data_IF_950630255568
#
_entry.id   IF_950630255568
#
_cell.length_a   1.000
_cell.length_b   1.000
_cell.length_c   1.000
_cell.angle_alpha   90.00
_cell.angle_beta   90.00
_cell.angle_gamma   90.00
#
_symmetry.space_group_name_H-M   'P 1'
#
loop_
_entity.id
_entity.type
_entity.pdbx_description
1 polymer ?
#
# COMPACT_ATOMS: atom_id res chain seq x y z
N UNK A 1 3.95 5.18 -24.43
CA UNK A 1 4.15 5.86 -22.92
C UNK A 1 4.91 4.15 -21.48
N UNK A 2 5.95 5.14 -20.79
CA UNK A 2 6.38 4.18 -19.98
C UNK A 2 5.69 4.07 -18.98
N UNK A 3 5.08 3.25 -18.03
CA UNK A 3 4.20 3.00 -17.09
C UNK A 3 4.62 2.65 -15.98
N UNK A 4 4.02 3.16 -14.65
CA UNK A 4 4.24 2.20 -13.37
C UNK A 4 3.07 1.78 -12.98
N UNK A 5 2.79 0.76 -12.44
CA UNK A 5 1.72 0.02 -11.73
C UNK A 5 2.00 0.41 -10.43
N UNK A 6 0.87 0.73 -9.63
CA UNK A 6 0.29 1.07 -8.30
C UNK A 6 -1.06 0.37 -8.15
N UNK A 7 -0.47 -0.31 -7.00
CA UNK A 7 -1.63 -1.21 -6.47
C UNK A 7 -2.42 -0.40 -5.67
N UNK A 8 -3.79 -0.41 -5.03
CA UNK A 8 -4.17 0.18 -4.04
C UNK A 8 -4.26 2.07 -4.21
N UNK A 9 -4.36 2.42 -5.56
CA UNK A 9 -3.69 3.70 -5.61
C UNK A 9 -5.21 4.78 -5.43
N UNK A 10 -6.65 4.21 -5.43
CA UNK A 10 -7.78 5.14 -4.72
C UNK A 10 -8.05 5.07 -3.19
N UNK A 11 -6.91 4.38 -2.13
CA UNK A 11 -6.39 4.52 -1.16
C UNK A 11 -6.29 5.64 -0.39
N UNK A 12 -6.25 6.07 0.68
CA UNK A 12 -5.21 6.85 1.14
C UNK A 12 -3.97 7.25 0.85
N UNK A 13 -3.00 6.63 1.22
CA UNK A 13 -1.53 6.92 0.90
C UNK A 13 -1.15 6.61 -0.70
N UNK A 14 -1.89 5.79 -1.56
CA UNK A 14 -2.05 5.43 -2.32
C UNK A 14 -2.55 6.23 -3.43
N UNK A 15 -3.74 7.19 -3.42
CA UNK A 15 -4.35 8.58 -4.20
C UNK A 15 -3.31 9.59 -3.97
N UNK A 16 -2.88 10.05 -2.64
CA UNK A 16 -1.57 10.91 -2.42
C UNK A 16 -0.53 10.80 -3.09
N UNK A 17 -0.14 9.59 -3.05
CA UNK A 17 1.57 8.94 -4.02
C UNK A 17 0.81 9.30 -5.72
N UNK A 18 -0.41 8.90 -6.17
CA UNK A 18 -0.58 8.95 -7.46
C UNK A 18 -0.91 10.61 -8.02
N UNK A 19 -1.39 11.27 -6.90
CA UNK A 19 -1.33 13.09 -7.14
C UNK A 19 -0.09 13.39 -7.58
N UNK A 20 1.24 12.94 -6.32
CA UNK A 20 2.10 13.73 -6.18
C UNK A 20 3.00 13.42 -7.09
N UNK A 21 2.90 12.12 -7.84
CA UNK A 21 3.89 11.56 -9.05
C UNK A 21 3.35 12.25 -10.07
N UNK A 22 1.93 12.41 -10.69
CA UNK A 22 1.65 13.08 -12.17
C UNK A 22 1.90 14.82 -11.70
N UNK A 23 1.68 15.09 -10.63
CA UNK A 23 2.01 16.43 -10.56
C UNK A 23 3.46 17.07 -11.31
N UNK A 24 4.39 16.03 -11.39
CA UNK A 24 6.10 16.68 -12.48
C UNK A 24 5.29 16.42 -14.19
N UNK A 25 5.46 17.17 -14.38
CA UNK A 25 4.93 17.48 -16.30
C UNK A 25 5.45 16.26 -16.62
N UNK A 26 6.89 15.59 -16.55
CA UNK A 26 7.49 14.55 -17.43
C UNK A 26 7.37 13.50 -16.52
N UNK A 27 6.61 12.91 -15.44
CA UNK A 27 6.17 11.53 -14.73
C UNK A 27 5.77 10.48 -15.83
N UNK A 28 5.80 9.54 -15.79
CA UNK A 28 5.69 8.33 -16.46
C UNK A 28 4.24 7.66 -16.14
N UNK A 29 3.06 7.62 -16.96
CA UNK A 29 2.26 7.15 -16.63
C UNK A 29 1.77 6.44 -15.83
N UNK A 30 0.73 6.54 -15.17
CA UNK A 30 0.07 5.23 -14.10
C UNK A 30 -0.71 4.56 -14.42
N UNK A 31 -0.43 3.33 -14.47
CA UNK A 31 -1.80 2.22 -14.77
C UNK A 31 -2.01 1.92 -12.83
N UNK A 32 -3.30 2.65 -12.29
CA UNK A 32 -3.95 2.70 -11.02
C UNK A 32 -4.34 1.23 -10.95
N UNK A 33 -4.29 0.60 -9.97
CA UNK A 33 -4.75 -0.96 -9.99
C UNK A 33 -6.01 -0.69 -8.71
N UNK A 34 -7.10 -0.47 -8.47
CA UNK A 34 -7.45 -0.66 -7.37
C UNK A 34 -9.37 -1.48 -6.89
N UNK A 35 -9.59 -2.34 -6.22
CA UNK A 35 -10.55 -2.71 -6.31
C UNK A 35 -11.78 -2.05 -5.94
N UNK A 36 -11.53 -0.89 -4.90
CA UNK A 36 -12.55 0.09 -5.03
C UNK A 36 -13.12 -0.68 -3.36
N UNK A 37 -12.80 -1.56 -2.45
CA UNK A 37 -13.39 -2.06 -1.57
C UNK A 37 -13.84 -0.49 -0.48
N UNK A 38 -14.35 -0.59 0.66
CA UNK A 38 -14.88 -0.08 1.55
C UNK A 38 -13.88 1.38 1.63
N UNK A 39 -12.57 1.36 1.47
CA UNK A 39 -11.66 2.35 1.55
C UNK A 39 -10.75 3.37 0.49
N UNK A 40 -11.80 2.69 -0.73
CA UNK A 40 -11.10 2.91 -2.22
C UNK A 40 -12.11 4.41 -2.36
N UNK A 41 -11.52 5.26 -2.62
CA UNK A 41 -12.51 6.25 -3.43
C UNK A 41 -12.11 6.76 -4.38
N UNK A 42 -12.06 6.95 -5.60
CA UNK A 42 -11.94 7.52 -7.00
C UNK A 42 -12.46 9.08 -6.69
N UNK A 43 -13.24 9.51 -6.03
CA UNK A 43 -12.86 11.17 -5.95
C UNK A 43 -11.68 11.79 -5.22
N UNK A 44 -10.84 11.33 -4.67
CA UNK A 44 -9.68 11.58 -4.34
C UNK A 44 -8.74 11.84 -5.43
N UNK A 45 -9.09 10.84 -6.72
CA UNK A 45 -8.37 11.24 -7.66
C UNK A 45 -9.24 11.93 -8.98
N UNK A 46 -10.02 13.13 -8.52
CA UNK A 46 -11.12 14.07 -9.60
C UNK A 46 -10.30 14.61 -9.98
N UNK A 47 -8.97 15.00 -9.97
CA UNK A 47 -8.54 16.22 -10.54
C UNK A 47 -7.77 15.58 -12.00
N UNK A 48 -7.29 14.29 -11.96
CA UNK A 48 -6.68 13.62 -12.35
C UNK A 48 -8.01 12.78 -13.97
N UNK A 49 -9.09 13.09 -13.54
CA UNK A 49 -9.82 12.22 -14.77
C UNK A 49 -9.81 12.44 -16.63
N UNK A 50 -9.21 13.71 -16.43
CA UNK A 50 -8.86 14.38 -18.01
C UNK A 50 -7.53 14.07 -18.60
N UNK A 51 -6.54 13.81 -17.29
CA UNK A 51 -5.24 13.37 -17.41
C UNK A 51 -5.18 11.77 -18.20
N UNK A 52 -5.09 11.79 -19.45
CA UNK A 52 -4.69 10.62 -20.07
C UNK A 52 -3.39 10.13 -19.73
N UNK A 53 -2.21 10.06 -18.74
CA UNK A 53 -1.69 9.61 -17.92
C UNK A 53 -2.01 8.70 -16.78
N UNK A 54 -3.36 9.24 -16.38
CA UNK A 54 -3.48 8.17 -15.12
C UNK A 54 -4.83 7.44 -15.74
N UNK A 55 -4.52 6.14 -15.96
CA UNK A 55 -5.17 5.10 -16.38
C UNK A 55 -5.75 4.23 -15.49
N UNK A 56 -6.85 4.15 -15.17
CA UNK A 56 -7.43 3.30 -13.84
C UNK A 56 -7.97 1.98 -14.36
N UNK A 57 -7.67 0.72 -14.04
CA UNK A 57 -8.35 -0.46 -13.59
C UNK A 57 -9.14 -0.71 -12.45
N UNK A 58 -10.31 -1.50 -12.50
CA UNK A 58 -10.62 -1.54 -11.50
C UNK A 58 -10.70 -3.04 -11.16
N UNK A 59 -9.78 -3.29 -10.64
CA UNK A 59 -8.89 -4.82 -10.13
C UNK A 59 -8.89 -5.40 -9.07
N UNK A 60 -9.21 -6.60 -8.69
CA UNK A 60 -8.60 -7.07 -7.45
C UNK A 60 -6.83 -7.99 -7.95
N UNK A 61 -5.94 -7.67 -6.61
CA UNK A 61 -4.95 -8.15 -6.90
C UNK A 61 -4.82 -9.71 -6.67
N UNK A 62 -5.75 -10.19 -6.51
CA UNK A 62 -6.05 -11.56 -6.09
C UNK A 62 -6.71 -12.63 -6.98
N UNK A 63 -7.07 -11.15 -8.71
CA UNK A 63 -7.32 -11.72 -10.27
C UNK A 63 -5.67 -12.37 -10.35
N UNK A 64 -5.42 -13.67 -10.67
CA UNK A 64 -4.07 -13.47 -11.76
C UNK A 64 -4.38 -13.80 -12.93
N UNK A 65 -5.42 -13.95 -13.53
CA UNK A 65 -5.76 -14.14 -15.41
C UNK A 65 -5.36 -12.15 -15.34
N UNK A 66 -6.40 -11.31 -14.40
CA UNK A 66 -6.40 -10.11 -14.93
C UNK A 66 -5.27 -9.14 -14.79
N UNK A 67 -4.39 -9.87 -13.96
CA UNK A 67 -3.11 -9.26 -13.49
C UNK A 67 -2.08 -9.48 -14.74
N UNK A 68 -1.89 -10.88 -15.02
CA UNK A 68 -1.11 -11.31 -16.29
C UNK A 68 -1.53 -10.34 -17.64
N UNK A 69 -3.23 -9.95 -17.99
CA UNK A 69 -3.51 -9.36 -18.88
C UNK A 69 -2.79 -7.92 -18.80
N UNK A 70 -3.05 -7.73 -17.73
CA UNK A 70 -2.57 -5.42 -17.11
C UNK A 70 -1.15 -5.78 -17.67
N UNK A 71 -0.32 -6.62 -17.09
CA UNK A 71 1.34 -6.50 -17.30
C UNK A 71 1.45 -6.47 -18.94
N UNK A 72 0.64 -7.43 -19.16
CA UNK A 72 0.73 -7.71 -20.87
C UNK A 72 0.58 -5.83 -21.59
N UNK A 73 -0.88 -5.77 -21.06
CA UNK A 73 -1.19 -4.35 -21.95
C UNK A 73 -0.25 -3.45 -21.57
N UNK A 74 0.45 -3.18 -19.92
CA UNK A 74 0.71 -1.59 -19.80
C UNK A 74 2.15 -1.74 -19.81
N UNK A 75 2.72 -3.15 -19.59
CA UNK A 75 4.42 -3.25 -19.37
C UNK A 75 4.58 -2.27 -18.62
N UNK A 76 4.59 -2.53 -17.37
CA UNK A 76 5.33 -1.26 -16.56
C UNK A 76 6.62 -1.76 -16.36
N UNK A 77 7.29 -0.67 -15.76
CA UNK A 77 8.76 -0.88 -15.67
C UNK A 77 9.24 -0.92 -14.17
N UNK A 78 8.06 -0.54 -13.49
CA UNK A 78 7.55 -0.54 -12.26
C UNK A 78 6.77 -0.91 -11.11
N UNK A 79 6.81 -1.91 -10.15
CA UNK A 79 5.51 -1.82 -9.37
C UNK A 79 5.67 -0.91 -7.90
N UNK A 80 4.63 -0.24 -7.29
CA UNK A 80 4.26 0.26 -6.20
C UNK A 80 3.57 -0.46 -5.50
N UNK A 81 3.32 -1.13 -4.39
CA UNK A 81 1.97 -2.00 -3.83
C UNK A 81 1.97 -1.58 -2.70
N UNK A 82 0.74 -0.33 -3.06
CA UNK A 82 -0.44 -0.04 -1.63
C UNK A 82 -1.06 -0.93 -1.35
N UNK A 83 -1.90 -1.90 -2.25
CA UNK A 83 -3.31 -2.43 -1.85
C UNK A 83 -3.43 -3.21 -0.82
N UNK A 84 -4.02 -3.13 0.01
CA UNK A 84 -4.15 -3.94 1.45
C UNK A 84 -5.50 -3.72 2.35
N UNK A 85 -5.65 -4.49 3.22
CA UNK A 85 -6.91 -4.73 3.84
C UNK A 85 -6.43 -3.77 5.35
N UNK A 86 -6.44 -2.88 5.80
CA UNK A 86 -5.45 -1.98 6.90
C UNK A 86 -6.24 -1.53 8.05
N UNK A 87 -7.28 -2.03 8.75
CA UNK A 87 -8.07 -1.49 9.81
C UNK A 87 -7.87 -2.82 10.62
N UNK A 88 -6.79 -2.02 12.02
CA UNK A 88 -6.58 -3.28 12.99
C UNK A 88 -7.81 -3.77 13.42
N UNK A 89 -9.49 -3.03 13.85
CA UNK A 89 -10.06 -2.85 14.26
C UNK A 89 -11.21 -3.82 13.33
N UNK A 90 -10.88 -3.86 12.57
CA UNK A 90 -11.53 -4.80 11.37
C UNK A 90 -10.95 -6.14 11.45
N UNK A 91 -10.11 -6.46 11.08
CA UNK A 91 -8.88 -7.46 11.28
C UNK A 91 -9.27 -8.63 12.73
N UNK A 92 -9.85 -8.01 13.83
CA UNK A 92 -9.97 -8.79 14.27
C UNK A 92 -11.98 -9.20 14.63
N UNK A 93 -13.02 -8.26 13.80
CA UNK A 93 -13.99 -8.88 14.22
C UNK A 93 -14.04 -9.64 12.02
N UNK A 94 -12.91 -9.48 10.74
CA UNK A 94 -13.28 -10.17 9.72
C UNK A 94 -11.80 -10.40 9.09
N UNK A 95 -10.92 -11.27 9.44
CA UNK A 95 -9.81 -11.65 9.76
C UNK A 95 -9.21 -12.28 8.44
N UNK A 96 -10.17 -13.26 7.38
CA UNK A 96 -9.94 -13.71 6.42
C UNK A 96 -9.81 -12.80 5.15
N UNK A 97 -10.50 -11.43 5.03
CA UNK A 97 -10.27 -10.79 4.04
C UNK A 97 -8.41 -9.93 4.19
N UNK A 98 -8.06 -9.93 5.01
CA UNK A 98 -7.13 -9.74 5.29
C UNK A 98 -5.80 -10.81 4.80
N UNK A 99 -5.87 -11.86 4.78
CA UNK A 99 -5.36 -13.33 4.93
C UNK A 99 -5.28 -12.87 3.35
N UNK A 100 -6.39 -13.02 2.78
CA UNK A 100 -6.90 -13.25 1.53
C UNK A 100 -6.04 -12.20 0.64
N UNK A 101 -5.95 -10.55 0.97
CA UNK A 101 -5.41 -9.40 0.56
C UNK A 101 -3.87 -9.57 0.53
N UNK A 102 -3.94 -9.16 2.00
CA UNK A 102 -2.52 -8.86 1.96
C UNK A 102 -1.41 -10.14 1.54
N UNK A 103 -2.22 -11.35 2.35
CA UNK A 103 -1.02 -12.40 1.68
C UNK A 103 -1.40 -12.79 0.53
N UNK A 104 -2.23 -13.65 0.21
CA UNK A 104 -2.87 -13.64 -1.16
C UNK A 104 -2.55 -13.27 -1.80
N UNK A 105 -3.72 -11.40 -1.84
CA UNK A 105 -2.92 -10.68 -3.07
C UNK A 105 -1.60 -10.54 -3.17
N UNK A 106 -1.03 -9.87 -2.38
CA UNK A 106 0.53 -9.99 -2.34
C UNK A 106 1.53 -11.40 -3.30
N UNK A 107 0.86 -12.32 -2.57
CA UNK A 107 1.43 -13.42 -3.80
C UNK A 107 0.96 -13.52 -4.84
N UNK A 108 0.10 -13.17 -5.22
CA UNK A 108 -0.49 -13.40 -6.81
C UNK A 108 -0.07 -11.85 -7.60
N UNK A 109 0.55 -11.00 -7.09
CA UNK A 109 0.80 -9.50 -7.69
C UNK A 109 2.40 -9.98 -7.62
N UNK A 110 3.27 -10.58 -6.49
CA UNK A 110 4.23 -11.52 -6.72
C UNK A 110 4.90 -12.27 -8.03
N UNK A 111 3.62 -13.43 -8.19
CA UNK A 111 4.22 -13.99 -8.86
C UNK A 111 3.63 -13.64 -10.39
N UNK A 112 2.55 -12.63 -10.98
CA UNK A 112 2.49 -11.69 -11.89
C UNK A 112 3.64 -10.93 -12.53
N UNK A 113 4.71 -10.21 -11.44
CA UNK A 113 5.43 -9.78 -11.63
C UNK A 113 6.83 -10.47 -11.87
N UNK A 114 6.89 -11.47 -11.41
CA UNK A 114 7.90 -12.38 -11.51
C UNK A 114 7.65 -12.65 -13.19
N UNK A 115 6.49 -13.14 -12.97
CA UNK A 115 6.36 -14.56 -14.86
C UNK A 115 6.43 -12.84 -15.37
N UNK A 116 6.28 -11.80 -15.59
CA UNK A 116 6.21 -10.97 -16.59
C UNK A 116 8.03 -10.49 -16.64
N UNK A 117 8.55 -10.01 -15.25
CA UNK A 117 9.75 -9.63 -15.28
C UNK A 117 10.62 -10.41 -15.86
N UNK A 118 10.82 -12.08 -15.72
CA UNK A 118 11.64 -13.11 -16.71
C UNK A 118 11.79 -13.03 -18.01
N UNK A 119 10.43 -12.16 -18.81
CA UNK A 119 10.22 -12.31 -20.14
C UNK A 119 10.67 -10.67 -20.75
N UNK A 120 10.98 -10.12 -19.84
CA UNK A 120 11.64 -8.61 -20.21
C UNK A 120 12.96 -8.70 -20.63
N UNK A 121 13.85 -7.91 -21.77
CA UNK A 121 14.88 -7.68 -22.17
C UNK A 121 16.03 -7.49 -20.98
N UNK A 122 17.11 -7.63 -21.01
CA UNK A 122 17.63 -8.37 -19.97
C UNK A 122 18.30 -6.50 -19.06
N UNK A 123 18.67 -5.33 -20.08
CA UNK A 123 18.78 -4.30 -19.73
C UNK A 123 17.43 -3.41 -18.94
N UNK A 124 16.15 -4.14 -19.29
CA UNK A 124 15.51 -3.39 -18.73
C UNK A 124 14.95 -4.12 -17.37
N UNK A 125 15.18 -5.58 -17.26
CA UNK A 125 15.18 -5.96 -15.89
C UNK A 125 15.80 -5.83 -15.07
N UNK A 126 17.02 -5.31 -15.07
CA UNK A 126 17.97 -4.62 -14.46
C UNK A 126 17.46 -3.40 -14.15
N UNK A 127 16.61 -2.18 -14.50
CA UNK A 127 16.18 -1.48 -13.99
C UNK A 127 14.78 -1.58 -13.81
N UNK A 128 14.11 -2.52 -13.79
CA UNK A 128 12.92 -2.89 -12.79
C UNK A 128 13.17 -3.18 -11.24
N UNK A 129 11.85 -2.22 -10.56
CA UNK A 129 11.80 -1.95 -8.93
C UNK A 129 10.48 -2.46 -8.84
N UNK A 130 10.18 -3.78 -7.49
CA UNK A 130 8.72 -3.96 -7.28
C UNK A 130 9.19 -3.21 -5.48
N UNK A 131 8.30 -2.06 -5.68
CA UNK A 131 8.65 -1.45 -4.03
C UNK A 131 6.97 -1.62 -3.40
N UNK A 132 7.42 -2.89 -2.20
CA UNK A 132 6.41 -3.03 -1.23
C UNK A 132 6.30 -2.28 -0.11
N UNK A 133 5.06 -1.49 0.15
CA UNK A 133 4.59 -0.77 1.14
C UNK A 133 4.13 -1.45 2.36
N UNK A 134 4.75 -1.30 3.35
CA UNK A 134 4.32 -1.37 4.71
C UNK A 134 4.64 -1.09 6.02
N UNK A 135 4.33 -1.45 7.36
CA UNK A 135 4.10 -0.52 8.69
C UNK A 135 5.17 -1.13 9.25
N UNK A 136 5.47 0.19 10.18
CA UNK A 136 6.34 -0.04 11.38
C UNK A 136 5.81 -1.12 12.92
N UNK A 137 4.05 -1.20 12.53
CA UNK A 137 3.77 -2.25 13.26
C UNK A 137 4.28 -3.87 13.20
N UNK A 138 4.44 -3.97 11.90
CA UNK A 138 4.98 -5.30 12.42
C UNK A 138 6.38 -5.66 13.13
N UNK A 139 6.90 -4.87 13.60
CA UNK A 139 8.07 -4.93 14.59
C UNK A 139 7.43 -4.71 16.29
N UNK A 140 6.07 -4.90 16.04
CA UNK A 140 5.10 -4.92 17.45
C UNK A 140 5.25 -3.30 18.12
N UNK A 141 5.56 -3.57 19.55
CA UNK A 141 5.30 -2.36 20.11
C UNK A 141 6.46 -2.08 21.13
N UNK A 142 6.74 -0.30 21.30
CA UNK A 142 7.84 -0.27 21.85
C UNK A 142 7.42 0.54 23.32
N UNK A 143 8.11 0.01 24.25
CA UNK A 143 7.87 0.54 25.19
C UNK A 143 8.19 2.41 25.15
N UNK A 144 7.72 2.98 26.45
CA UNK A 144 7.89 4.47 26.23
C UNK A 144 9.24 4.98 26.45
N UNK A 145 9.93 4.19 26.70
CA UNK A 145 11.62 4.76 26.91
C UNK A 145 12.54 4.07 26.00
N UNK A 146 11.88 2.75 25.09
CA UNK A 146 12.28 2.03 24.24
C UNK A 146 13.53 2.69 23.11
N UNK A 147 14.24 2.02 22.40
CA UNK A 147 15.24 2.13 20.87
C UNK A 147 13.92 2.67 20.03
N UNK A 148 14.12 3.62 19.35
CA UNK A 148 13.06 3.66 18.12
C UNK A 148 13.38 2.46 16.93
N UNK A 149 12.58 2.04 16.57
CA UNK A 149 12.86 0.84 15.33
C UNK A 149 13.20 0.91 14.13
N UNK A 150 14.50 0.14 13.85
CA UNK A 150 15.65 -0.32 12.99
C UNK A 150 15.42 -1.33 11.88
N UNK A 151 15.70 -1.21 11.00
CA UNK A 151 15.56 -1.97 9.44
C UNK A 151 16.28 -3.75 10.45
N UNK A 152 16.71 -3.60 11.12
CA UNK A 152 17.65 -4.64 11.78
C UNK A 152 16.45 -5.16 13.40
N UNK A 153 15.27 -4.82 13.57
CA UNK A 153 14.62 -4.89 14.55
C UNK A 153 14.24 -6.03 14.25
N UNK A 154 13.56 -7.24 15.07
CA UNK A 154 13.18 -8.57 14.97
C UNK A 154 11.29 -8.28 14.63
N UNK A 155 11.16 -9.27 13.19
CA UNK A 155 9.17 -8.85 13.57
C UNK A 155 8.55 -10.00 14.99
N UNK A 156 7.84 -8.61 15.15
CA UNK A 156 6.58 -9.38 16.39
C UNK A 156 5.41 -8.84 16.79
N UNK A 157 4.70 -8.73 15.60
CA UNK A 157 3.22 -8.16 15.19
C UNK A 157 2.61 -9.00 16.32
N UNK A 158 1.31 -8.03 16.46
CA UNK A 158 0.65 -8.27 17.65
C UNK A 158 -0.78 -8.21 17.29
N UNK A 159 -1.40 -7.98 15.55
CA UNK A 159 -2.71 -8.24 15.65
C UNK A 159 -2.87 -8.65 14.22
N UNK A 160 -4.05 -9.53 14.09
CA UNK A 160 -4.51 -10.28 12.17
C UNK A 160 -3.78 -9.57 11.47
N UNK A 161 -4.02 -7.87 11.34
CA UNK A 161 -3.63 -6.57 10.26
C UNK A 161 -2.10 -7.29 10.26
N UNK A 162 -1.14 -6.87 11.19
CA UNK A 162 0.25 -6.64 11.45
C UNK A 162 0.87 -7.82 11.04
N UNK A 163 0.20 -8.93 11.34
CA UNK A 163 0.69 -10.21 11.15
C UNK A 163 0.55 -10.81 9.63
N UNK A 164 -0.57 -10.06 8.79
CA UNK A 164 -0.97 -10.04 7.42
C UNK A 164 0.19 -9.27 6.58
N UNK A 165 0.92 -8.43 7.25
CA UNK A 165 1.88 -7.20 6.74
C UNK A 165 3.06 -8.41 6.95
N UNK A 166 3.69 -8.44 7.82
CA UNK A 166 4.68 -8.84 8.30
C UNK A 166 4.72 -10.41 7.29
N UNK A 167 3.46 -11.10 7.09
CA UNK A 167 3.85 -12.30 6.11
C UNK A 167 4.12 -11.70 4.76
N UNK A 168 3.15 -10.47 4.44
CA UNK A 168 3.98 -9.94 3.03
C UNK A 168 5.12 -9.41 2.57
N UNK A 169 6.12 -9.07 3.66
CA UNK A 169 7.45 -8.67 3.88
C UNK A 169 8.07 -9.62 3.54
N UNK A 170 7.80 -11.27 4.19
CA UNK A 170 8.35 -12.06 3.83
C UNK A 170 8.59 -12.86 2.95
N UNK A 171 7.34 -12.86 2.05
CA UNK A 171 7.02 -12.96 0.97
C UNK A 171 8.07 -12.49 0.12
N UNK A 172 7.81 -10.88 0.08
CA UNK A 172 8.80 -9.85 -1.02
C UNK A 172 10.25 -10.54 -1.07
N UNK A 173 10.71 -10.57 0.34
CA UNK A 173 12.07 -10.98 0.49
C UNK A 173 12.45 -12.32 0.37
N UNK A 174 11.77 -13.15 0.30
CA UNK A 174 11.77 -14.80 0.06
C UNK A 174 12.24 -14.59 -1.45
N UNK A 175 10.91 -14.06 -2.29
CA UNK A 175 10.94 -13.73 -3.49
C UNK A 175 12.35 -13.20 -4.16
N UNK A 176 12.60 -12.25 -3.74
CA UNK A 176 14.27 -11.67 -4.00
C UNK A 176 15.30 -12.80 -3.58
N UNK A 177 15.79 -13.26 -2.85
CA UNK A 177 16.43 -14.37 -2.51
C UNK A 177 15.82 -15.59 -3.21
N UNK A 178 14.65 -16.67 -4.02
CA UNK A 178 14.59 -17.39 -4.57
C UNK A 178 14.56 -17.11 -6.21
N UNK A 179 14.57 -15.95 -6.43
CA UNK A 179 14.30 -15.69 -7.95
C UNK A 179 15.35 -14.70 -8.51
N UNK A 180 15.87 -13.73 -7.73
CA UNK A 180 16.75 -12.40 -7.42
C UNK A 180 15.88 -11.42 -8.38
N UNK A 181 14.45 -11.14 -7.56
CA UNK A 181 13.25 -10.19 -8.55
C UNK A 181 13.63 -8.77 -7.79
N UNK A 182 13.93 -7.90 -8.52
CA UNK A 182 14.58 -6.73 -7.64
C UNK A 182 13.64 -6.19 -6.83
N UNK A 183 13.33 -6.06 -5.46
CA UNK A 183 12.28 -5.53 -4.76
C UNK A 183 13.07 -4.62 -3.77
N UNK A 184 11.94 -3.91 -2.69
CA UNK A 184 12.30 -2.79 -1.61
C UNK A 184 10.98 -2.99 -1.05
N UNK A 185 11.36 -3.04 0.37
CA UNK A 185 10.20 -2.88 1.25
C UNK A 185 10.63 -1.58 2.28
N UNK A 186 9.42 -0.80 2.35
CA UNK A 186 9.57 0.30 3.48
C UNK A 186 8.33 0.25 4.45
N UNK A 187 8.77 0.42 5.48
CA UNK A 187 7.88 0.86 6.55
C UNK A 187 7.88 2.25 7.20
N UNK A 188 7.10 2.75 7.46
CA UNK A 188 6.29 4.21 7.58
C UNK A 188 5.57 3.42 8.96
N UNK A 189 5.52 4.77 10.10
CA UNK A 189 4.84 5.19 10.89
C UNK A 189 3.50 5.34 10.67
N UNK A 190 2.49 5.84 11.68
CA UNK A 190 1.18 6.44 10.88
C UNK A 190 1.07 7.71 9.98
N UNK A 191 0.52 7.45 9.27
CA UNK A 191 0.58 8.98 7.75
C UNK A 191 -0.73 9.67 8.26
N UNK A 192 -0.45 10.73 8.37
CA UNK A 192 -1.99 11.64 8.57
C UNK A 192 -1.65 12.91 7.27
N UNK A 193 -2.84 13.21 6.56
CA UNK A 193 -2.65 13.81 5.24
C UNK A 193 -4.21 13.97 4.89
N UNK A 194 -4.75 15.00 3.58
CA UNK A 194 -5.70 14.50 2.84
C UNK A 194 -5.85 13.42 2.83
N UNK A 195 -7.51 13.07 2.26
CA UNK A 195 -8.27 12.13 2.06
C UNK A 195 -8.16 10.80 3.23
N UNK A 196 -7.91 10.84 4.35
CA UNK A 196 -7.81 10.14 5.44
C UNK A 196 -8.84 9.46 5.57
N UNK A 197 -9.48 8.31 5.45
CA UNK A 197 -10.73 8.19 5.62
C UNK A 197 -11.23 8.39 7.17
N UNK A 198 -11.77 8.65 7.49
CA UNK A 198 -12.56 9.37 8.88
C UNK A 198 -13.09 8.28 9.66
N UNK A 199 -12.27 7.68 9.86
CA UNK A 199 -11.64 6.30 10.87
C UNK A 199 -10.64 6.19 12.06
N UNK A 200 -9.80 6.63 11.36
CA UNK A 200 -8.64 7.15 11.88
C UNK A 200 -8.47 8.60 13.03
N UNK A 201 -7.57 8.09 13.61
CA UNK A 201 -7.51 9.14 14.98
C UNK A 201 -7.44 10.41 14.88
N UNK A 202 -6.74 11.64 14.04
CA UNK A 202 -6.64 12.67 13.22
C UNK A 202 -8.17 13.14 12.42
N UNK A 203 -8.82 12.12 11.28
CA UNK A 203 -9.59 12.71 10.94
C UNK A 203 -11.01 12.30 11.66
N UNK A 204 -10.73 11.71 12.57
CA UNK A 204 -12.20 11.07 13.09
C UNK A 204 -12.18 12.32 14.30
N UNK A 205 -11.29 12.81 15.11
CA UNK A 205 -11.58 14.06 15.91
C UNK A 205 -11.61 15.04 15.51
N UNK A 206 -11.17 15.32 13.96
CA UNK A 206 -11.50 16.61 13.42
C UNK A 206 -12.75 16.65 12.69
N UNK A 207 -13.30 15.89 12.70
CA UNK A 207 -15.10 15.61 11.87
C UNK A 207 -15.82 15.47 12.80
N UNK A 208 -15.65 15.28 14.18
CA UNK A 208 -16.42 15.10 15.41
C UNK A 208 -16.90 16.76 15.86
N UNK A 209 -15.49 17.07 15.89
CA UNK A 209 -15.65 18.47 16.30
C UNK A 209 -16.26 19.35 15.74
N UNK A 210 -16.26 19.04 13.93
CA UNK A 210 -17.03 19.96 13.43
C UNK A 210 -18.78 19.94 13.35
N UNK A 211 -18.78 18.62 13.96
CA UNK A 211 -19.94 18.56 14.11
C UNK A 211 -20.94 18.07 15.30
N UNK A 212 -19.98 18.34 15.95
CA UNK A 212 -20.23 18.56 17.60
C UNK A 212 -20.56 17.22 18.15
N UNK A 213 -20.23 16.09 17.48
CA UNK A 213 -20.35 15.05 18.04
C UNK A 213 -19.24 14.88 19.53
N UNK A 214 -19.70 14.34 20.67
CA UNK A 214 -19.20 13.97 21.92
C UNK A 214 -17.80 13.11 20.94
N UNK A 215 -16.75 13.15 21.22
CA UNK A 215 -15.06 11.82 21.40
C UNK A 215 -15.55 11.22 22.57
N UNK A 216 -15.16 9.97 22.78
CA UNK A 216 -14.47 9.66 23.55
C UNK A 216 -13.28 10.11 24.19
N UNK A 217 -13.29 10.07 25.75
CA UNK A 217 -12.08 11.03 26.26
C UNK A 217 -10.60 11.00 25.80
N UNK A 218 -10.31 11.77 24.89
CA UNK A 218 -9.00 11.83 24.71
C UNK A 218 -8.00 11.90 25.57
N UNK A 219 -6.69 11.70 25.82
CA UNK A 219 -5.58 11.80 27.13
C UNK A 219 -4.66 12.78 26.36
N UNK A 220 -4.50 13.95 25.83
CA UNK A 220 -3.42 14.33 25.36
C UNK A 220 -2.12 14.47 26.23
N UNK A 221 -1.18 13.40 26.22
CA UNK A 221 -0.23 13.96 27.27
C UNK A 221 0.83 14.63 26.51
N UNK A 222 1.35 15.76 26.78
CA UNK A 222 2.12 16.65 26.00
C UNK A 222 2.92 17.88 27.42
N UNK A 223 3.68 17.59 27.92
CA UNK A 223 4.48 18.52 28.37
C UNK A 223 5.48 18.26 29.17
N UNK A 224 6.88 17.54 29.00
CA UNK A 224 7.96 18.46 29.55
C UNK A 224 8.25 19.85 29.68
N UNK A 225 8.13 20.23 31.20
CA UNK A 225 8.71 21.65 30.97
C UNK A 225 9.91 21.69 30.52
#
# INVERSE_FOLDING_TARGET
MSHIFVTGGAGFIGANFVLDWLHADKADAIANLDKLTYAGNLMSLASLYDDARHIFSRSDICDQARLDQLFAEFRPHAVVHFAAERHVDRSIHAPDDFIQTNIGGAFSLLEATRTYWTTMPVAERDRFRFLHISTDEVFGSLEPIGTPFSENTPYAPNSPYSASKAASDHLVRAYHHAHSLPVLTTHCSDNYEPYQFPEKLISLLIANALTNVATAACTVRGTPK
#
